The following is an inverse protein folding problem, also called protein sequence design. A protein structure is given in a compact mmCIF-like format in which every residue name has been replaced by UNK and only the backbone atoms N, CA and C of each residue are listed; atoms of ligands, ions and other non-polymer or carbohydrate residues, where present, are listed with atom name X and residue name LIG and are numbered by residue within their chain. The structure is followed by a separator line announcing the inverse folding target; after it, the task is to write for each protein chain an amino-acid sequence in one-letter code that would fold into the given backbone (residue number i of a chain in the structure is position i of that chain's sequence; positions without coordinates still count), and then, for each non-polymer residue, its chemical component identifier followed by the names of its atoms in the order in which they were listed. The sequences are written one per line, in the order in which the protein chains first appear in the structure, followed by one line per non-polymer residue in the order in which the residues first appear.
data_IF_703314126368
#
_entry.id   IF_703314126368
#
_cell.length_a   1.000
_cell.length_b   1.000
_cell.length_c   1.000
_cell.angle_alpha   90.00
_cell.angle_beta   90.00
_cell.angle_gamma   90.00
#
_symmetry.space_group_name_H-M   'P 1'
#
loop_
_entity.id
_entity.type
_entity.pdbx_description
1 polymer ?
#
# COMPACT_ATOMS: atom_id res chain seq x y z
N UNK A 1 13.10 -18.45 -19.92
CA UNK A 1 13.26 -19.67 -18.09
C UNK A 1 12.56 -19.25 -17.29
N UNK A 2 12.43 -18.07 -16.67
CA UNK A 2 11.19 -17.07 -16.23
C UNK A 2 9.66 -17.02 -16.42
N UNK A 3 10.02 -16.55 -17.91
CA UNK A 3 8.50 -16.08 -18.87
C UNK A 3 7.74 -17.27 -18.72
N UNK A 4 8.09 -18.85 -18.81
CA UNK A 4 7.43 -19.92 -18.66
C UNK A 4 6.88 -20.11 -17.42
N UNK A 5 7.73 -20.14 -16.42
CA UNK A 5 7.15 -20.19 -15.16
C UNK A 5 6.19 -19.51 -14.67
N UNK A 6 6.03 -18.14 -14.94
CA UNK A 6 5.60 -17.40 -14.62
C UNK A 6 3.53 -17.86 -15.62
N UNK A 7 3.76 -18.06 -16.44
CA UNK A 7 3.20 -18.50 -17.20
C UNK A 7 1.99 -19.59 -16.94
N UNK A 8 2.87 -20.45 -16.29
CA UNK A 8 2.50 -21.70 -15.80
C UNK A 8 1.68 -21.60 -14.16
N UNK A 9 2.11 -20.79 -13.72
CA UNK A 9 1.69 -20.28 -12.26
C UNK A 9 0.52 -19.32 -12.59
N UNK A 10 0.34 -18.78 -13.65
CA UNK A 10 -1.10 -17.47 -14.02
C UNK A 10 -1.60 -18.99 -14.41
N UNK A 11 -1.96 -19.95 -15.20
CA UNK A 11 -2.78 -20.78 -15.08
C UNK A 11 -2.92 -21.76 -14.59
N UNK A 12 -2.23 -21.69 -13.16
CA UNK A 12 -2.69 -22.64 -11.95
C UNK A 12 -3.02 -22.13 -10.80
N UNK A 13 -2.98 -20.69 -10.81
CA UNK A 13 -3.32 -20.09 -10.21
C UNK A 13 -4.65 -18.67 -10.20
N UNK A 14 -4.40 -18.27 -11.40
CA UNK A 14 -5.42 -17.38 -11.70
C UNK A 14 -5.53 -16.25 -11.08
N UNK A 15 -4.82 -15.85 -10.19
CA UNK A 15 -4.36 -14.22 -9.04
C UNK A 15 -3.49 -13.35 -9.68
N UNK A 16 -2.95 -13.69 -11.26
CA UNK A 16 -1.96 -12.74 -11.42
C UNK A 16 -2.53 -11.78 -12.64
N UNK A 17 -2.19 -10.89 -12.91
CA UNK A 17 -2.31 -9.93 -13.44
C UNK A 17 -0.76 -9.14 -14.18
N UNK A 18 -0.23 -9.74 -15.29
CA UNK A 18 0.60 -8.93 -15.81
C UNK A 18 0.45 -8.09 -17.03
N UNK A 19 1.05 -7.07 -16.45
CA UNK A 19 1.50 -5.35 -17.49
C UNK A 19 2.63 -5.15 -18.26
N UNK A 20 2.73 -5.00 -19.59
CA UNK A 20 3.70 -4.65 -20.27
C UNK A 20 4.61 -3.23 -19.53
N UNK A 21 5.26 -3.36 -18.55
CA UNK A 21 6.67 -2.91 -18.14
C UNK A 21 7.96 -3.27 -17.58
N UNK A 22 8.74 -2.12 -17.25
CA UNK A 22 10.14 -2.64 -16.80
C UNK A 22 9.96 -2.72 -15.40
N UNK A 23 9.68 -3.85 -14.68
CA UNK A 23 9.43 -4.11 -13.13
C UNK A 23 10.51 -3.63 -12.66
N UNK A 24 10.54 -2.77 -11.94
CA UNK A 24 11.80 -1.86 -10.85
C UNK A 24 11.51 -1.33 -9.77
N UNK A 25 12.36 -1.10 -8.37
CA UNK A 25 11.71 0.22 -7.58
C UNK A 25 11.70 1.48 -8.41
N UNK A 26 12.06 1.85 -9.63
CA UNK A 26 11.98 3.16 -9.65
C UNK A 26 10.44 3.19 -10.73
N UNK A 27 9.81 2.03 -11.01
CA UNK A 27 8.77 2.19 -11.75
C UNK A 27 7.76 1.72 -11.21
N UNK A 28 7.99 1.16 -10.04
CA UNK A 28 6.60 1.32 -8.88
C UNK A 28 5.41 1.92 -8.77
N UNK A 29 5.46 3.38 -9.34
CA UNK A 29 4.67 4.53 -9.50
C UNK A 29 3.51 4.14 -10.87
N UNK A 30 4.64 3.25 -11.80
CA UNK A 30 3.81 2.91 -13.08
C UNK A 30 2.78 1.66 -12.53
N UNK A 31 3.62 0.69 -11.89
CA UNK A 31 3.00 -0.78 -11.14
C UNK A 31 1.62 -0.22 -10.84
N UNK A 32 2.08 1.06 -9.67
CA UNK A 32 0.57 1.23 -8.86
C UNK A 32 -0.49 1.64 -10.04
N UNK A 33 0.21 2.58 -10.63
CA UNK A 33 -1.42 3.65 -11.51
C UNK A 33 -2.54 2.73 -12.57
N UNK A 34 -1.23 1.40 -12.58
CA UNK A 34 -1.48 0.30 -13.71
C UNK A 34 -3.03 -0.98 -13.03
N UNK A 35 -2.59 -0.98 -11.58
CA UNK A 35 -3.46 -1.44 -10.69
C UNK A 35 -4.21 -0.88 -10.58
N UNK A 36 -4.64 0.72 -9.99
CA UNK A 36 -5.06 1.05 -10.05
C UNK A 36 -6.56 1.35 -11.09
N UNK A 37 -6.13 1.47 -12.09
CA UNK A 37 -6.69 1.55 -13.40
C UNK A 37 -7.46 0.26 -13.87
N UNK A 38 -6.35 -0.98 -13.42
CA UNK A 38 -7.04 -2.62 -13.71
C UNK A 38 -8.37 -2.43 -12.39
N UNK A 39 -8.28 -2.76 -11.26
CA UNK A 39 -9.25 -2.54 -10.49
C UNK A 39 -10.21 -1.78 -10.80
N UNK A 40 -10.29 -0.16 -10.97
CA UNK A 40 -11.59 0.40 -10.91
C UNK A 40 -12.04 0.11 -12.33
N UNK A 41 -11.38 -0.61 -13.38
CA UNK A 41 -12.03 -1.41 -14.68
C UNK A 41 -12.92 -2.56 -14.40
N UNK A 42 -11.92 -3.56 -13.92
CA UNK A 42 -12.68 -4.93 -13.63
C UNK A 42 -13.19 -5.28 -12.33
N UNK A 43 -12.76 -4.37 -11.44
CA UNK A 43 -13.71 -4.66 -9.53
C UNK A 43 -14.65 -3.68 -9.47
N UNK A 44 -15.65 -2.64 -10.30
CA UNK A 44 -16.08 -1.48 -10.11
C UNK A 44 -17.14 -1.96 -8.98
N UNK A 45 -17.08 -2.70 -8.57
CA UNK A 45 -18.44 -2.96 -7.58
C UNK A 45 -17.70 -3.54 -6.34
N UNK A 46 -16.15 -3.64 -5.84
CA UNK A 46 -15.64 -3.49 -5.14
C UNK A 46 -15.53 -2.62 -3.83
N UNK A 47 -16.09 -2.71 -2.87
CA UNK A 47 -16.05 -1.89 -1.73
C UNK A 47 -15.31 -1.12 -1.14
N UNK A 48 -13.70 -2.05 -1.14
CA UNK A 48 -12.35 -1.07 -0.93
C UNK A 48 -11.57 -2.14 -1.67
N UNK A 49 -10.12 -1.81 -1.25
CA UNK A 49 -8.96 -2.30 -2.45
C UNK A 49 -7.79 -1.89 -1.00
N UNK A 50 -7.02 -2.74 -1.43
CA UNK A 50 -5.85 -2.80 -0.15
C UNK A 50 -4.45 -2.65 -1.31
N UNK A 51 -3.62 -1.57 -1.30
CA UNK A 51 -2.13 -2.19 -1.72
C UNK A 51 -1.25 -2.94 -0.52
N UNK A 52 -0.59 -3.85 -0.78
CA UNK A 52 0.22 -4.04 0.46
C UNK A 52 1.50 -4.76 -0.46
N UNK A 53 2.87 -4.82 0.19
CA UNK A 53 4.01 -4.91 -0.28
C UNK A 53 4.35 -6.51 -0.06
N UNK A 54 4.95 -7.51 -0.97
CA UNK A 54 4.97 -8.57 -0.52
C UNK A 54 5.89 -9.10 0.63
N UNK A 55 6.51 -8.41 1.20
CA UNK A 55 6.65 -8.94 2.73
C UNK A 55 6.30 -7.92 4.10
N UNK A 56 5.01 -8.43 3.59
CA UNK A 56 4.00 -7.81 5.09
C UNK A 56 3.44 -8.47 5.22
N UNK A 57 3.38 -8.33 6.80
CA UNK A 57 2.10 -9.56 7.28
C UNK A 57 0.82 -8.61 7.41
N UNK A 58 -0.43 -9.01 6.82
CA UNK A 58 -1.55 -8.98 7.12
C UNK A 58 -2.56 -9.52 8.26
N UNK A 59 -2.96 -8.80 8.98
CA UNK A 59 -4.34 -9.16 9.83
C UNK A 59 -5.24 -9.19 9.65
N UNK A 60 -5.74 -10.00 8.47
CA UNK A 60 -6.88 -10.05 7.28
C UNK A 60 -8.20 -9.72 8.76
N UNK A 61 -8.08 -10.92 9.68
CA UNK A 61 -9.52 -10.77 10.62
C UNK A 61 -9.45 -9.80 11.34
N UNK A 62 -8.76 -8.39 11.51
CA UNK A 62 -9.07 -7.57 12.25
C UNK A 62 -9.22 -6.62 10.97
N UNK A 63 -8.44 -6.41 9.73
CA UNK A 63 -8.59 -5.26 8.63
C UNK A 63 -10.22 -5.96 8.65
N UNK A 64 -10.80 -7.18 8.26
CA UNK A 64 -12.09 -6.96 7.93
C UNK A 64 -13.32 -6.49 8.81
N UNK A 65 -12.85 -7.00 9.82
CA UNK A 65 -13.78 -6.13 11.36
C UNK A 65 -13.60 -4.40 10.88
N UNK A 66 -12.40 -3.99 11.16
CA UNK A 66 -11.89 -2.87 11.22
C UNK A 66 -13.28 -1.82 9.78
N UNK A 67 -12.87 -2.42 8.83
CA UNK A 67 -13.31 -2.10 7.49
C UNK A 67 -15.02 -2.11 7.51
N UNK A 68 -15.35 -2.91 8.24
CA UNK A 68 -16.94 -2.63 8.56
C UNK A 68 -17.49 -1.17 8.87
N UNK A 69 -16.57 -0.82 9.49
CA UNK A 69 -17.04 1.14 10.52
C UNK A 69 -16.23 2.01 9.18
N UNK A 70 -15.71 1.73 8.38
CA UNK A 70 -14.80 2.69 7.35
C UNK A 70 -16.20 3.11 6.84
N UNK A 71 -15.58 4.55 5.98
CA UNK A 71 -15.96 5.33 4.91
C UNK A 71 -16.03 4.59 3.92
N UNK A 72 -16.81 4.67 2.90
CA UNK A 72 -17.13 3.91 1.89
C UNK A 72 -16.93 4.40 0.56
N UNK A 73 -16.58 5.92 0.65
CA UNK A 73 -16.19 6.46 -0.68
C UNK A 73 -15.22 7.73 0.21
N UNK A 74 -14.65 7.84 -0.95
CA UNK A 74 -13.30 8.95 -0.85
C UNK A 74 -12.34 9.01 0.13
N UNK A 75 -12.12 7.69 0.69
CA UNK A 75 -11.46 7.14 1.38
C UNK A 75 -10.49 6.50 1.33
N UNK A 76 -9.09 6.76 2.23
CA UNK A 76 -7.77 6.44 1.45
C UNK A 76 -7.05 6.22 2.92
N UNK A 77 -6.58 5.17 3.70
CA UNK A 77 -6.23 4.91 5.07
C UNK A 77 -4.79 4.03 5.00
N UNK A 78 -3.80 4.18 5.87
CA UNK A 78 -2.38 3.38 6.49
C UNK A 78 -1.41 3.85 7.19
N UNK A 79 -0.13 3.90 7.16
CA UNK A 79 0.87 4.71 7.78
C UNK A 79 0.89 6.00 7.04
N UNK A 80 0.13 7.13 7.78
CA UNK A 80 0.28 8.73 7.30
C UNK A 80 1.42 9.43 7.34
N UNK A 81 1.90 9.86 6.58
CA UNK A 81 3.39 10.56 6.93
C UNK A 81 3.06 12.08 6.40
N UNK A 82 3.13 12.82 7.03
CA UNK A 82 2.80 14.46 6.73
C UNK A 82 4.05 15.45 6.84
N UNK A 83 5.42 14.82 7.07
CA UNK A 83 6.67 15.48 6.94
C UNK A 83 7.63 15.22 6.06
N UNK A 84 6.83 14.32 5.07
CA UNK A 84 7.82 13.59 4.41
C UNK A 84 8.99 14.42 3.22
N UNK A 85 10.01 14.92 2.86
CA UNK A 85 10.79 15.82 2.31
C UNK A 85 11.47 14.89 1.02
N UNK A 86 11.70 15.62 0.11
CA UNK A 86 12.68 15.02 -0.87
C UNK A 86 13.86 14.70 -1.08
N UNK A 87 14.60 13.31 -1.15
CA UNK A 87 16.05 13.17 -0.76
C UNK A 87 16.70 14.31 -1.68
N UNK A 88 17.72 14.80 -1.71
CA UNK A 88 18.26 15.86 -2.69
C UNK A 88 19.66 14.82 -2.94
N UNK A 89 20.27 13.89 -1.89
CA UNK A 89 21.38 13.27 -2.67
C UNK A 89 21.18 12.28 -4.13
N UNK A 90 22.15 12.43 -4.61
CA UNK A 90 22.01 11.62 -5.74
C UNK A 90 22.29 9.64 -5.27
N UNK A 91 22.97 9.82 -4.47
CA UNK A 91 23.11 8.08 -4.23
C UNK A 91 22.33 7.98 -3.44
N UNK A 92 21.05 8.35 -2.40
CA UNK A 92 19.94 7.97 -2.15
C UNK A 92 18.79 7.31 -2.79
N UNK A 93 18.80 6.00 -2.19
CA UNK A 93 17.43 5.16 -3.22
C UNK A 93 16.61 6.19 -3.25
N UNK A 94 16.16 6.83 -2.46
CA UNK A 94 14.59 7.67 -2.98
C UNK A 94 15.09 9.29 -3.38
N UNK A 95 16.24 9.45 -3.87
CA UNK A 95 16.49 10.50 -4.55
C UNK A 95 15.09 10.59 -5.75
N UNK A 96 15.03 12.12 -5.43
CA UNK A 96 13.91 13.20 -6.03
C UNK A 96 15.12 14.91 -6.40
N UNK A 97 15.25 14.78 -7.69
CA UNK A 97 16.06 16.68 -8.40
C UNK A 97 14.91 17.33 -7.81
N UNK A 98 15.49 19.05 -8.02
CA UNK A 98 14.82 19.52 -7.53
C UNK A 98 14.12 20.00 -8.85
N UNK A 99 14.68 19.39 -10.04
CA UNK A 99 13.76 19.37 -11.27
C UNK A 99 12.90 18.97 -11.49
N UNK A 100 12.61 17.74 -10.91
CA UNK A 100 11.43 16.46 -11.31
C UNK A 100 10.25 17.04 -10.28
N UNK A 101 10.73 17.79 -8.52
CA UNK A 101 10.12 18.14 -7.60
C UNK A 101 10.52 19.44 -6.87
N UNK A 102 9.65 20.39 -7.52
CA UNK A 102 10.66 21.82 -7.02
C UNK A 102 10.29 22.29 -5.11
N UNK A 103 9.24 21.34 -4.90
CA UNK A 103 8.65 21.79 -3.39
C UNK A 103 9.43 21.09 -2.50
N UNK A 104 9.85 21.57 -1.37
CA UNK A 104 10.66 21.09 0.38
C UNK A 104 9.79 20.62 0.68
N UNK A 105 8.65 19.67 0.27
CA UNK A 105 7.87 18.69 1.70
C UNK A 105 7.17 18.56 0.11
N UNK A 106 6.41 17.14 0.82
CA UNK A 106 5.69 16.43 0.05
C UNK A 106 4.37 16.46 0.83
N UNK A 107 2.86 16.44 -0.05
CA UNK A 107 1.86 16.23 0.63
C UNK A 107 1.67 15.03 2.08
N UNK A 108 0.32 15.28 2.37
CA UNK A 108 0.16 13.83 3.21
C UNK A 108 0.26 12.69 2.17
N UNK A 109 0.81 11.51 2.50
CA UNK A 109 1.01 10.29 1.95
C UNK A 109 0.58 9.40 2.64
N UNK A 110 0.56 8.14 2.33
CA UNK A 110 0.44 6.99 3.01
C UNK A 110 1.82 6.06 2.14
N UNK A 111 2.56 5.25 3.46
CA UNK A 111 3.17 4.48 3.14
C UNK A 111 3.22 3.65 1.78
N UNK A 112 4.14 2.82 1.34
CA UNK A 112 4.23 1.70 0.60
C UNK A 112 3.68 0.70 1.08
N UNK A 113 4.85 0.37 2.48
CA UNK A 113 4.17 -0.80 2.84
C UNK A 113 2.95 -1.56 2.75
N UNK A 114 2.16 -0.37 2.78
CA UNK A 114 0.42 -1.01 2.81
C UNK A 114 -0.09 0.07 3.22
N UNK A 115 -1.25 0.30 2.22
CA UNK A 115 -2.88 1.57 2.38
C UNK A 115 -3.99 0.69 1.97
N UNK A 116 -5.25 1.29 2.40
CA UNK A 116 -6.66 0.69 2.07
C UNK A 116 -7.30 1.59 1.48
N UNK A 117 -8.50 1.69 0.48
CA UNK A 117 -8.94 2.85 0.10
C UNK A 117 -9.86 2.18 -0.21
N UNK A 118 -11.45 3.15 -0.24
CA UNK A 118 -12.40 2.71 -0.84
C UNK A 118 -12.56 2.86 -2.23
N UNK A 119 -13.47 1.70 -3.40
CA UNK A 119 -13.33 1.44 -4.31
C UNK A 119 -13.38 2.21 -5.51
N UNK A 120 -14.01 3.90 -5.01
CA UNK A 120 -14.24 4.61 -6.09
C UNK A 120 -12.88 5.37 -6.27
N UNK A 121 -11.73 5.33 -5.00
CA UNK A 121 -10.56 6.21 -4.82
C UNK A 121 -9.63 5.01 -5.99
N UNK A 122 -10.02 3.81 -6.42
CA UNK A 122 -8.64 3.65 -7.36
C UNK A 122 -8.90 4.22 -9.06
N UNK A 123 -10.40 4.22 -9.45
CA UNK A 123 -10.48 5.44 -10.24
C UNK A 123 -10.28 6.98 -10.26
N UNK A 124 -10.50 7.37 -9.32
CA UNK A 124 -10.19 8.81 -8.77
C UNK A 124 -8.16 8.91 -8.80
N UNK A 125 -7.90 8.09 -8.39
CA UNK A 125 -6.36 8.29 -8.47
C UNK A 125 -5.70 8.00 -9.30
N UNK A 126 -6.75 6.82 -10.72
CA UNK A 126 -6.12 6.85 -11.89
C UNK A 126 -5.90 7.80 -12.51
N UNK A 127 -7.26 8.78 -12.30
CA UNK A 127 -7.59 9.57 -13.16
C UNK A 127 -6.86 10.80 -12.65
N UNK A 128 -6.84 11.06 -11.44
CA UNK A 128 -5.65 12.42 -10.84
C UNK A 128 -4.30 12.17 -11.86
N UNK A 129 -3.69 11.43 -11.69
CA UNK A 129 -2.03 10.65 -12.20
C UNK A 129 -2.47 11.53 -13.67
N UNK A 130 -3.27 11.80 -14.91
CA UNK A 130 -2.81 12.25 -15.48
C UNK A 130 -2.49 13.64 -15.69
N UNK A 131 -2.67 14.51 -14.54
CA UNK A 131 -2.43 15.86 -14.11
C UNK A 131 -1.14 16.24 -12.87
N UNK A 132 -0.76 15.05 -12.59
CA UNK A 132 0.83 14.82 -11.94
C UNK A 132 2.13 14.52 -12.52
N UNK A 133 2.85 14.84 -12.32
CA UNK A 133 3.83 14.61 -12.84
C UNK A 133 4.45 13.33 -12.07
N UNK A 134 5.04 12.21 -12.86
CA UNK A 134 5.58 11.09 -12.20
C UNK A 134 7.13 11.45 -11.80
N UNK A 135 7.04 10.67 -10.34
CA UNK A 135 8.07 10.72 -9.35
C UNK A 135 8.36 8.86 -9.15
N UNK A 136 9.82 8.66 -9.05
CA UNK A 136 9.73 7.42 -8.63
C UNK A 136 9.78 6.97 -7.34
N UNK A 137 8.66 7.64 -6.36
CA UNK A 137 8.59 7.38 -5.32
C UNK A 137 6.89 6.95 -5.49
N UNK A 138 6.24 5.57 -5.44
CA UNK A 138 5.05 5.34 -5.49
C UNK A 138 4.40 5.55 -4.56
N UNK A 139 4.85 5.83 -3.41
CA UNK A 139 3.68 5.96 -2.04
C UNK A 139 3.61 7.90 -2.09
N UNK A 140 4.19 8.65 -2.75
CA UNK A 140 4.46 9.84 -2.28
C UNK A 140 3.71 10.60 -3.32
N UNK A 141 3.77 9.93 -4.71
CA UNK A 141 3.21 10.14 -6.14
C UNK A 141 1.67 9.92 -5.70
N UNK A 142 1.22 8.88 -5.19
CA UNK A 142 -0.57 8.73 -4.33
C UNK A 142 -0.72 10.19 -4.11
N UNK A 143 0.26 9.99 -2.75
CA UNK A 143 -0.12 11.67 -1.86
C UNK A 143 -0.47 12.68 -2.56
N UNK A 144 0.74 12.91 -4.18
CA UNK A 144 0.68 14.11 -5.24
C UNK A 144 -1.03 13.71 -5.39
N UNK A 145 -1.43 12.84 -6.09
CA UNK A 145 -3.05 12.11 -6.84
C UNK A 145 -4.22 12.63 -6.05
N UNK A 146 -3.60 12.21 -4.62
CA UNK A 146 -4.96 12.60 -3.33
C UNK A 146 -4.87 14.68 -3.41
N UNK A 147 -3.91 15.06 -3.63
CA UNK A 147 -3.86 16.68 -3.12
C UNK A 147 -4.71 17.62 -4.48
N UNK A 148 -4.50 16.96 -5.74
CA UNK A 148 -5.30 16.57 -6.63
C UNK A 148 -6.74 16.46 -6.61
N UNK A 149 -6.68 15.45 -5.63
CA UNK A 149 -8.40 15.08 -5.89
C UNK A 149 -9.05 15.88 -4.52
N UNK A 150 -8.17 16.35 -3.56
CA UNK A 150 -8.53 17.39 -2.18
C UNK A 150 -8.98 16.31 -1.48
N UNK A 151 -8.42 15.12 -1.51
CA UNK A 151 -8.41 14.16 -0.34
C UNK A 151 -7.45 14.02 0.29
N UNK A 152 -7.87 14.00 1.58
CA UNK A 152 -6.84 13.80 3.13
C UNK A 152 -6.79 12.23 2.98
N UNK A 153 -5.21 11.64 3.43
CA UNK A 153 -5.61 10.31 3.89
C UNK A 153 -5.36 10.04 5.96
N UNK A 154 -6.41 9.10 6.31
CA UNK A 154 -6.39 9.56 7.31
C UNK A 154 -6.04 8.11 8.25
N UNK A 155 -5.70 8.53 9.26
CA UNK A 155 -4.74 7.80 10.28
C UNK A 155 -5.38 6.71 10.67
N UNK A 156 -5.01 5.64 10.45
CA UNK A 156 -5.31 3.91 11.39
C UNK A 156 -5.21 4.64 12.43
N UNK A 157 -5.78 4.72 13.52
CA UNK A 157 -5.32 4.75 14.88
C UNK A 157 -6.62 4.05 15.97
N UNK A 158 -6.10 3.45 16.71
CA UNK A 158 -7.18 3.24 18.32
C UNK A 158 -7.34 4.29 18.57
N UNK A 159 -8.59 4.87 18.98
CA UNK A 159 -8.70 5.89 19.70
C UNK A 159 -8.35 6.16 21.03
N UNK A 160 -8.06 4.97 21.49
CA UNK A 160 -7.43 5.04 22.94
C UNK A 160 -6.04 5.35 22.84
N UNK A 161 -4.79 5.04 21.82
CA UNK A 161 -3.97 4.68 22.00
C UNK A 161 -3.13 5.55 21.20
N UNK A 162 -3.37 6.60 20.27
CA UNK A 162 -2.76 7.18 19.16
C UNK A 162 -1.89 6.21 18.44
N UNK A 163 -1.94 4.43 19.09
CA UNK A 163 -0.91 3.57 17.87
C UNK A 163 -1.15 3.47 16.51
N UNK A 164 -0.30 3.22 15.67
CA UNK A 164 -0.60 3.55 14.53
C UNK A 164 -1.05 2.41 13.88
N UNK A 165 -2.27 1.66 13.45
CA UNK A 165 -2.35 0.24 13.22
C UNK A 165 -1.23 -0.52 12.50
N UNK A 166 -0.64 0.14 11.24
CA UNK A 166 0.35 0.09 9.84
C UNK A 166 1.41 0.33 10.91
N UNK A 167 2.01 -0.43 10.84
CA UNK A 167 3.36 -0.58 11.58
C UNK A 167 4.07 -0.97 10.73
N UNK A 168 4.87 0.26 10.10
CA UNK A 168 6.39 -0.30 9.08
C UNK A 168 7.35 -0.45 9.38
N UNK A 169 7.59 -0.66 10.57
CA UNK A 169 8.51 -1.14 11.04
C UNK A 169 9.09 -2.52 10.61
N UNK A 170 10.02 -3.05 10.86
CA UNK A 170 10.03 -5.15 11.34
C UNK A 170 10.00 -4.81 13.07
N UNK A 171 9.44 -5.76 12.96
CA UNK A 171 8.85 -6.35 14.60
C UNK A 171 8.87 -7.36 14.65
N UNK A 172 9.97 -7.91 15.69
CA UNK A 172 9.34 -9.48 16.20
C UNK A 172 8.60 -10.11 15.95
N UNK A 173 7.80 -11.25 15.57
CA UNK A 173 6.61 -11.96 15.76
C UNK A 173 6.56 -12.32 17.11
N UNK A 174 5.58 -11.69 17.57
CA UNK A 174 4.52 -11.88 18.77
C UNK A 174 3.18 -11.73 18.66
N UNK A 175 2.54 -12.92 18.65
CA UNK A 175 0.98 -13.41 18.33
C UNK A 175 -0.13 -11.88 18.91
N UNK A 176 0.24 -11.91 20.22
CA UNK A 176 -1.18 -11.05 20.54
C UNK A 176 -0.25 -9.49 20.59
N UNK A 177 0.96 -8.93 20.00
CA UNK A 177 1.17 -7.63 19.48
C UNK A 177 0.74 -7.93 18.23
N UNK A 178 0.59 -8.58 17.13
CA UNK A 178 0.27 -8.80 15.74
C UNK A 178 -1.21 -8.81 15.77
N UNK A 179 -1.90 -9.07 16.60
CA UNK A 179 -3.27 -9.49 16.72
C UNK A 179 -3.91 -7.92 16.89
N UNK A 180 -3.38 -7.42 17.93
CA UNK A 180 -3.38 -5.46 17.77
C UNK A 180 -2.88 -5.05 16.62
N UNK A 181 -2.46 -5.19 15.35
CA UNK A 181 -1.94 -4.44 14.52
C UNK A 181 -3.04 -4.69 13.32
N UNK A 182 -3.18 -4.29 12.10
CA UNK A 182 -3.15 -4.63 10.81
C UNK A 182 -2.05 -4.93 9.45
N UNK A 183 -1.21 -4.54 9.96
CA UNK A 183 0.34 -4.98 9.27
C UNK A 183 1.31 -4.59 10.08
N UNK A 184 2.34 -5.44 9.61
CA UNK A 184 3.56 -5.46 9.98
C UNK A 184 4.84 -5.38 8.61
N UNK A 185 5.67 -4.91 8.71
CA UNK A 185 6.62 -4.68 7.35
C UNK A 185 7.70 -5.58 7.46
N UNK A 186 8.67 -6.22 6.30
CA UNK A 186 10.27 -6.50 6.86
C UNK A 186 9.82 -7.73 6.51
N UNK A 187 9.40 -8.88 6.39
CA UNK A 187 9.03 -10.54 6.05
C UNK A 187 10.26 -10.80 4.96
N UNK A 188 10.43 -12.50 5.25
CA UNK A 188 10.90 -13.00 4.12
C UNK A 188 9.53 -13.88 3.94
N UNK A 189 9.46 -14.72 2.68
CA UNK A 189 8.02 -15.44 2.24
C UNK A 189 8.25 -16.90 3.10
N UNK A 190 9.25 -17.40 3.75
CA UNK A 190 8.86 -18.30 4.65
C UNK A 190 8.53 -18.04 6.22
N UNK A 191 9.48 -16.67 6.67
CA UNK A 191 8.57 -16.39 7.72
C UNK A 191 7.35 -15.96 7.71
N UNK A 192 6.60 -15.01 6.75
CA UNK A 192 5.23 -15.14 6.52
C UNK A 192 4.44 -16.31 7.07
N UNK A 193 4.98 -17.27 6.19
CA UNK A 193 4.13 -18.62 6.25
C UNK A 193 3.81 -19.26 7.49
N UNK A 194 5.50 -18.86 8.50
CA UNK A 194 5.42 -19.82 9.52
C UNK A 194 4.49 -18.75 10.85
N UNK A 195 4.67 -17.35 10.34
CA UNK A 195 3.70 -16.98 11.16
C UNK A 195 2.36 -16.72 11.08
N UNK A 196 1.61 -16.75 9.66
CA UNK A 196 0.46 -16.91 9.25
C UNK A 196 -0.43 -18.26 9.82
N UNK A 197 0.36 -19.52 10.17
CA UNK A 197 0.45 -20.66 10.81
C UNK A 197 0.16 -20.49 12.00
N UNK A 198 1.00 -19.68 12.72
CA UNK A 198 0.96 -19.64 14.42
C UNK A 198 -0.20 -18.27 14.65
N UNK A 199 -0.64 -17.65 13.41
CA UNK A 199 -1.73 -16.57 14.27
C UNK A 199 -2.74 -16.73 13.54
N UNK A 200 -3.01 -17.68 12.56
CA UNK A 200 -4.52 -18.14 12.27
C UNK A 200 -5.37 -18.68 13.56
N UNK A 201 -4.19 -19.85 13.78
CA UNK A 201 -5.50 -20.46 14.76
C UNK A 201 -5.32 -19.98 16.12
N UNK A 202 -4.36 -19.08 16.67
CA UNK A 202 -4.40 -18.62 17.92
C UNK A 202 -4.74 -16.98 18.21
N UNK A 203 -4.92 -16.65 17.43
CA UNK A 203 -5.05 -14.72 16.75
C UNK A 203 -6.00 -14.21 18.32
N UNK A 204 -6.79 -15.14 18.33
CA UNK A 204 -8.24 -15.10 19.20
C UNK A 204 -8.27 -15.28 20.75
N UNK A 205 -7.19 -15.72 21.06
CA UNK A 205 -6.73 -16.21 22.84
C UNK A 205 -6.04 -14.56 22.70
N UNK A 206 -5.64 -13.48 21.95
CA UNK A 206 -5.47 -12.23 22.69
C UNK A 206 -6.82 -11.38 22.83
#
# INVERSE_FOLDING_TARGET
MLGLLLHIEAGLHADMIQMDFVDSYQNLTIKTMMMMRWLSTFCPHATFGMKVDADVFVNVFYLLEWLRSSPRRGFITGSVICDGQPRRDPNSKWFVSEEHYRDNTFPPYVSGAGYVFSGDMAGRISWASRFVRMIPLEDVYVGLCLRVLDVRPVYARIWMFLRNLFEIRTLKYDRCTFAGLLIVNGFGPTELLNIWKDFSEGWASC
#
